data_IF_581392613962
#
_entry.id   IF_581392613962
#
_cell.length_a   1.000
_cell.length_b   1.000
_cell.length_c   1.000
_cell.angle_alpha   90.00
_cell.angle_beta   90.00
_cell.angle_gamma   90.00
#
_symmetry.space_group_name_H-M   'P 1'
#
loop_
_entity.id
_entity.type
_entity.pdbx_description
1 polymer ?
#
# COMPACT_ATOMS: atom_id res chain seq x y z
N UNK A 1 -2.24 -3.20 -1.37
CA UNK A 1 -2.44 -4.01 -3.02
C UNK A 1 -3.79 -4.28 -3.82
N UNK A 2 -3.66 -4.24 -5.38
CA UNK A 2 -5.01 -4.78 -5.60
C UNK A 2 -4.72 -4.69 -7.13
N UNK A 3 -5.42 -4.90 -8.07
CA UNK A 3 -5.46 -5.28 -9.52
C UNK A 3 -4.77 -3.89 -10.32
N UNK A 4 -4.31 -4.03 -11.55
CA UNK A 4 -4.01 -3.04 -12.59
C UNK A 4 -5.00 -2.02 -12.89
N UNK A 5 -5.64 -0.79 -12.62
CA UNK A 5 -6.04 -0.28 -13.13
C UNK A 5 -6.78 0.41 -11.87
N UNK A 6 -6.94 -0.54 -10.32
CA UNK A 6 -7.92 -0.44 -9.58
C UNK A 6 -7.26 1.38 -8.63
N UNK A 7 -6.48 2.14 -8.77
CA UNK A 7 -6.47 3.52 -8.31
C UNK A 7 -5.30 3.45 -7.34
N UNK A 8 -4.67 2.03 -7.29
CA UNK A 8 -3.19 2.30 -5.91
C UNK A 8 -2.59 3.58 -6.11
N UNK A 9 -1.69 3.93 -7.40
CA UNK A 9 -0.70 5.42 -7.56
C UNK A 9 -1.62 6.07 -7.45
N UNK A 10 -2.62 6.50 -7.54
CA UNK A 10 -3.75 7.86 -7.29
C UNK A 10 -3.97 7.86 -5.88
N UNK A 11 -4.06 6.51 -4.95
CA UNK A 11 -4.21 6.34 -3.84
C UNK A 11 -3.23 6.83 -3.10
N UNK A 12 -2.12 6.54 -3.55
CA UNK A 12 -0.70 6.70 -2.88
C UNK A 12 -0.11 7.79 -3.07
N UNK A 13 -0.30 8.61 -3.95
CA UNK A 13 -0.58 9.77 -3.98
C UNK A 13 -1.42 10.85 -3.54
N UNK A 14 -2.66 10.99 -3.27
CA UNK A 14 -3.32 11.19 -2.69
C UNK A 14 -2.42 11.05 -0.90
N UNK A 15 -2.22 9.98 -0.59
CA UNK A 15 -1.51 10.00 0.91
C UNK A 15 -0.53 10.53 1.35
N UNK A 16 0.31 10.71 -0.29
CA UNK A 16 1.59 11.96 0.13
C UNK A 16 1.23 13.10 0.72
N UNK A 17 0.14 13.40 -0.12
CA UNK A 17 -0.41 14.67 0.25
C UNK A 17 -0.97 14.91 1.82
N UNK A 18 -1.49 14.12 2.22
CA UNK A 18 -1.68 13.81 3.51
C UNK A 18 -0.75 13.43 4.82
N UNK A 19 0.66 13.51 4.55
CA UNK A 19 1.96 13.57 5.46
C UNK A 19 2.70 12.36 5.35
N UNK A 20 2.05 11.54 4.42
CA UNK A 20 2.85 9.44 4.38
C UNK A 20 3.98 10.12 3.85
N UNK A 21 4.84 9.09 4.24
CA UNK A 21 6.06 9.04 3.16
C UNK A 21 6.05 7.83 2.16
N UNK A 22 7.12 8.13 1.16
CA UNK A 22 6.69 7.04 0.01
C UNK A 22 7.97 6.20 0.26
N UNK A 23 7.69 4.84 0.31
CA UNK A 23 8.45 3.88 -0.08
C UNK A 23 8.35 3.13 -1.80
N UNK A 24 7.54 2.78 -1.96
CA UNK A 24 7.45 2.50 -3.80
C UNK A 24 6.10 2.14 -3.67
N UNK A 25 5.68 2.01 -4.99
CA UNK A 25 4.75 2.11 -6.14
C UNK A 25 3.94 0.91 -6.50
N UNK A 26 4.98 -0.02 -7.50
CA UNK A 26 4.65 -0.76 -8.24
C UNK A 26 5.33 -2.33 -7.25
N UNK A 27 6.15 -2.09 -6.30
CA UNK A 27 7.09 -2.93 -5.61
C UNK A 27 6.81 -2.80 -3.86
N UNK A 28 6.76 -3.92 -2.91
CA UNK A 28 6.63 -3.76 -2.01
C UNK A 28 7.69 -4.74 -1.30
N UNK A 29 8.75 -4.96 -1.76
CA UNK A 29 9.89 -5.90 -0.97
C UNK A 29 10.22 -6.16 0.39
N UNK A 30 9.32 -7.48 1.17
CA UNK A 30 9.58 -7.62 2.03
C UNK A 30 10.60 -8.27 2.80
N UNK A 31 11.58 -7.81 3.91
CA UNK A 31 12.45 -9.14 4.19
C UNK A 31 12.27 -9.46 5.29
N UNK A 32 11.91 -11.06 4.37
CA UNK A 32 10.60 -11.95 5.13
C UNK A 32 10.82 -12.45 6.93
N UNK A 33 12.32 -11.94 6.63
CA UNK A 33 12.68 -12.73 8.50
C UNK A 33 12.39 -11.62 9.44
N UNK A 34 12.39 -10.04 9.23
CA UNK A 34 11.99 -8.77 10.17
C UNK A 34 10.31 -8.45 9.95
N UNK A 35 9.83 -8.79 8.94
CA UNK A 35 8.34 -8.39 8.23
C UNK A 35 8.71 -6.51 7.91
N UNK A 36 9.73 -6.02 7.34
CA UNK A 36 9.91 -4.91 7.19
C UNK A 36 9.94 -4.84 5.59
N UNK A 37 9.27 -3.70 5.23
CA UNK A 37 8.96 -3.03 3.79
C UNK A 37 10.11 -2.28 3.82
N UNK A 38 11.35 -2.55 2.61
CA UNK A 38 12.50 -1.87 2.10
C UNK A 38 11.81 -0.96 0.94
N UNK A 39 12.42 0.39 1.07
CA UNK A 39 12.04 1.48 0.49
C UNK A 39 12.94 1.07 -1.23
N UNK A 40 11.74 1.09 -2.13
CA UNK A 40 12.53 0.64 -3.38
C UNK A 40 11.37 2.16 -4.56
N UNK A 41 12.10 3.38 -4.19
CA UNK A 41 12.03 4.56 -4.69
C UNK A 41 12.21 4.99 -5.49
N UNK A 42 10.79 4.68 -7.22
CA UNK A 42 10.63 4.96 -8.42
C UNK A 42 9.38 5.64 -8.25
N UNK A 43 9.63 6.76 -9.18
CA UNK A 43 8.79 7.88 -9.69
C UNK A 43 7.65 6.93 -9.59
N UNK A 44 6.06 7.73 -9.16
CA UNK A 44 4.83 7.48 -9.05
C UNK A 44 4.38 7.59 -10.49
N UNK A 45 3.85 6.53 -10.66
CA UNK A 45 2.94 6.38 -11.89
C UNK A 45 1.85 6.58 -12.14
N UNK A 46 0.97 7.58 -12.88
CA UNK A 46 -0.26 8.28 -12.76
C UNK A 46 -0.75 7.75 -13.78
N UNK A 47 -1.87 7.10 -14.37
CA UNK A 47 -2.89 7.27 -15.67
C UNK A 47 -3.33 8.31 -16.20
N UNK A 48 -3.62 9.17 -15.14
CA UNK A 48 -4.23 9.71 -15.63
C UNK A 48 -4.37 11.05 -14.26
N UNK A 49 -4.16 12.80 -14.37
CA UNK A 49 -4.53 13.63 -13.55
C UNK A 49 -4.99 13.25 -11.95
N UNK A 50 -4.83 13.60 -10.88
CA UNK A 50 -5.55 13.06 -9.92
C UNK A 50 -6.59 14.27 -9.81
N UNK A 51 -7.61 13.78 -9.31
CA UNK A 51 -8.58 14.33 -8.84
C UNK A 51 -8.40 15.72 -8.16
N UNK A 52 -9.37 16.85 -8.41
CA UNK A 52 -8.93 17.49 -6.91
C UNK A 52 -9.63 17.65 -6.01
N UNK A 53 -8.56 18.46 -4.77
CA UNK A 53 -7.68 19.52 -5.08
C UNK A 53 -6.58 18.94 -5.09
N UNK A 54 -5.55 17.57 -5.70
CA UNK A 54 -4.61 17.36 -5.72
C UNK A 54 -3.68 17.33 -7.22
N UNK A 55 -3.02 18.33 -6.76
CA UNK A 55 -2.15 19.13 -8.33
C UNK A 55 -0.85 18.07 -7.58
N UNK A 56 -0.39 18.25 -9.44
CA UNK A 56 1.02 17.57 -9.56
C UNK A 56 1.63 18.73 -9.56
N UNK A 57 3.00 18.46 -9.05
CA UNK A 57 4.31 19.50 -9.31
C UNK A 57 4.84 19.38 -10.21
N UNK A 58 5.55 20.70 -10.85
CA UNK A 58 5.90 21.29 -12.02
C UNK A 58 6.99 19.99 -13.05
N UNK A 59 7.55 19.42 -12.03
CA UNK A 59 8.76 18.29 -12.53
C UNK A 59 8.02 17.04 -13.14
N UNK A 60 6.65 16.76 -13.49
CA UNK A 60 6.12 15.39 -13.82
C UNK A 60 6.37 15.08 -15.05
N UNK A 61 7.12 14.34 -15.34
CA UNK A 61 7.18 14.10 -17.07
C UNK A 61 6.21 12.95 -17.29
N UNK A 62 5.69 13.82 -18.79
CA UNK A 62 4.67 12.45 -19.26
C UNK A 62 5.02 11.95 -20.28
N UNK A 63 4.82 10.81 -20.80
CA UNK A 63 4.90 9.41 -21.35
C UNK A 63 3.87 9.05 -21.81
N UNK A 64 4.02 7.87 -23.11
CA UNK A 64 3.11 7.20 -23.21
C UNK A 64 2.35 6.27 -22.43
N UNK A 65 3.48 5.86 -21.32
CA UNK A 65 2.44 5.07 -19.99
C UNK A 65 2.23 5.59 -18.83
N UNK A 66 2.12 7.01 -19.16
CA UNK A 66 1.34 7.83 -17.74
C UNK A 66 2.47 9.32 -17.45
N UNK A 67 1.69 9.76 -16.55
CA UNK A 67 2.46 11.03 -15.54
C UNK A 67 3.35 10.51 -14.98
N UNK A 68 4.68 10.39 -14.95
CA UNK A 68 6.03 9.85 -13.98
C UNK A 68 5.88 11.16 -12.66
N UNK A 69 5.66 10.93 -11.51
CA UNK A 69 5.70 11.88 -10.48
C UNK A 69 6.83 11.63 -9.84
N UNK A 70 8.15 12.55 -9.48
CA UNK A 70 9.32 12.69 -9.26
C UNK A 70 8.51 12.52 -7.65
N UNK A 71 9.10 11.12 -6.75
CA UNK A 71 8.70 11.25 -5.41
C UNK A 71 10.11 11.78 -4.51
N UNK A 72 11.10 11.58 -5.17
CA UNK A 72 12.25 12.49 -4.52
C UNK A 72 12.73 13.50 -3.42
N UNK A 73 11.62 14.70 -4.02
CA UNK A 73 11.58 15.60 -3.68
C UNK A 73 10.96 16.00 -2.28
N UNK A 74 11.92 16.93 -1.32
CA UNK A 74 10.97 17.32 -0.16
C UNK A 74 10.86 16.32 1.27
N UNK A 75 11.54 15.23 1.34
CA UNK A 75 11.50 14.45 2.29
C UNK A 75 10.47 12.97 2.26
N UNK A 76 10.08 13.08 1.04
CA UNK A 76 8.47 12.21 0.49
C UNK A 76 8.89 10.91 0.65
N UNK A 77 10.27 10.50 0.01
CA UNK A 77 10.50 9.03 -0.02
C UNK A 77 11.14 8.64 1.51
N UNK A 78 10.92 7.47 2.08
CA UNK A 78 11.62 7.30 3.29
C UNK A 78 12.45 5.94 2.95
N UNK A 79 14.07 6.86 3.93
CA UNK A 79 14.85 6.51 3.67
C UNK A 79 15.51 5.19 3.71
N UNK A 80 14.74 4.44 5.06
CA UNK A 80 15.05 3.11 5.27
C UNK A 80 13.68 2.39 5.64
N UNK A 81 14.31 1.00 5.38
CA UNK A 81 12.53 0.04 5.74
C UNK A 81 11.80 0.22 7.48
N UNK A 82 10.83 0.31 7.03
CA UNK A 82 9.29 0.59 7.85
C UNK A 82 9.04 -0.72 7.89
N UNK A 83 8.78 -1.17 9.30
CA UNK A 83 7.65 -2.44 9.55
C UNK A 83 6.84 -2.05 9.13
N UNK A 84 6.07 -3.36 8.64
CA UNK A 84 4.74 -3.26 7.79
C UNK A 84 3.41 -3.24 9.11
N UNK A 85 2.64 -2.35 9.72
CA UNK A 85 1.32 -1.72 10.27
C UNK A 85 0.11 -2.83 9.94
N UNK A 86 -0.34 -2.43 8.65
CA UNK A 86 -1.36 -2.51 8.10
C UNK A 86 -0.92 -3.04 6.31
N UNK A 87 -2.23 -3.84 6.08
CA UNK A 87 -2.44 -4.22 4.38
C UNK A 87 -3.91 -3.57 4.32
N UNK A 88 -3.70 -2.88 2.77
CA UNK A 88 -4.81 -2.45 2.30
C UNK A 88 -5.24 -2.95 0.86
N UNK A 89 -5.77 -3.95 0.49
CA UNK A 89 -6.38 -4.83 -0.35
C UNK A 89 -7.40 -3.42 -1.13
N UNK A 90 -6.93 -2.89 -2.31
CA UNK A 90 -7.71 -1.74 -2.52
C UNK A 90 -8.47 -2.41 -4.14
N UNK A 91 -9.70 -2.76 -3.71
CA UNK A 91 -10.95 -3.43 -4.69
C UNK A 91 -11.16 -2.23 -5.50
N UNK A 92 -11.40 -2.09 -7.05
CA UNK A 92 -11.81 -1.65 -8.27
C UNK A 92 -12.90 -0.99 -7.66
N UNK A 93 -12.57 0.42 -7.60
CA UNK A 93 -14.64 1.23 -7.11
C UNK A 93 -15.41 1.32 -7.94
N UNK A 94 -16.79 0.90 -7.84
CA UNK A 94 -17.25 0.67 -8.38
C UNK A 94 -18.39 2.21 -8.86
N UNK A 95 -18.31 2.91 -9.89
CA UNK A 95 -18.38 4.29 -10.51
C UNK A 95 -19.23 5.31 -9.52
N UNK A 96 -20.04 4.76 -8.74
CA UNK A 96 -21.22 5.41 -7.94
C UNK A 96 -20.96 5.27 -6.28
N UNK A 97 -20.00 5.29 -5.76
CA UNK A 97 -19.65 4.94 -4.16
C UNK A 97 -19.82 6.06 -3.90
N UNK A 98 -20.70 6.53 -2.65
CA UNK A 98 -20.56 7.83 -2.40
C UNK A 98 -19.69 7.73 -0.65
N UNK A 99 -19.66 6.91 -0.23
CA UNK A 99 -18.20 7.08 0.76
C UNK A 99 -17.57 5.58 0.89
N UNK A 100 -16.19 5.95 1.10
CA UNK A 100 -15.02 4.63 0.76
C UNK A 100 -15.54 3.78 1.81
N UNK A 101 -15.32 2.41 1.97
CA UNK A 101 -15.41 1.19 3.13
C UNK A 101 -14.29 0.38 3.12
N UNK A 102 -13.82 0.40 5.11
CA UNK A 102 -12.56 -0.52 5.06
C UNK A 102 -13.60 -1.91 5.66
N UNK A 103 -12.92 -3.13 5.81
CA UNK A 103 -13.40 -4.38 6.16
C UNK A 103 -12.08 -4.65 6.48
N UNK A 104 -11.98 -5.19 7.40
CA UNK A 104 -11.31 -5.92 8.06
C UNK A 104 -11.42 -7.51 7.30
N UNK A 105 -10.19 -8.09 6.57
CA UNK A 105 -10.45 -9.75 6.15
C UNK A 105 -9.46 -10.33 7.51
N UNK A 106 -9.72 -12.22 6.83
CA UNK A 106 -9.25 -13.22 7.31
C UNK A 106 -7.78 -13.06 7.40
N UNK A 107 -6.55 -13.68 7.86
CA UNK A 107 -4.92 -13.81 7.68
C UNK A 107 -4.97 -15.02 6.28
N UNK A 108 -6.21 -16.10 6.19
CA UNK A 108 -6.28 -17.09 5.22
C UNK A 108 -6.52 -16.13 3.72
N UNK A 109 -7.54 -15.22 3.62
CA UNK A 109 -7.98 -14.49 2.66
C UNK A 109 -6.82 -13.27 2.11
N UNK A 110 -6.61 -12.96 3.33
CA UNK A 110 -5.09 -12.31 2.87
C UNK A 110 -3.85 -12.86 2.46
N UNK A 111 -3.51 -14.06 2.71
CA UNK A 111 -2.17 -14.65 2.35
C UNK A 111 -2.28 -15.17 0.79
N UNK A 112 -4.02 -15.67 0.57
CA UNK A 112 -4.67 -15.91 -0.50
C UNK A 112 -3.94 -14.69 -1.91
N UNK A 113 -4.50 -13.57 -1.30
CA UNK A 113 -4.67 -12.38 -2.23
C UNK A 113 -3.34 -11.75 -2.38
N UNK A 114 -2.32 -12.05 -0.85
CA UNK A 114 -1.13 -11.74 -1.08
C UNK A 114 -0.13 -12.85 -2.46
N UNK A 115 -0.82 -13.94 -2.17
CA UNK A 115 0.20 -14.61 -2.89
C UNK A 115 -0.60 -14.83 -4.63
N UNK A 116 -1.36 -14.43 -4.92
CA UNK A 116 -1.50 -13.53 -6.74
C UNK A 116 -1.15 -12.25 -6.87
N UNK A 117 -0.48 -11.61 -5.74
CA UNK A 117 0.08 -10.20 -6.13
C UNK A 117 1.83 -10.52 -5.84
N UNK A 118 1.96 -11.73 -5.14
CA UNK A 118 2.88 -11.77 -5.64
C UNK A 118 4.39 -12.05 -6.77
N UNK A 119 5.46 -11.25 -6.78
CA UNK A 119 6.05 -11.38 -8.26
C UNK A 119 7.21 -12.38 -7.53
N UNK A 120 7.01 -13.29 -8.74
CA UNK A 120 8.13 -14.65 -8.29
C UNK A 120 7.77 -15.85 -7.30
N UNK A 121 6.67 -16.06 -7.59
CA UNK A 121 6.10 -17.21 -5.86
C UNK A 121 7.36 -18.28 -5.92
N UNK A 122 7.76 -18.47 -7.26
CA UNK A 122 8.24 -19.68 -7.46
C UNK A 122 9.85 -19.68 -6.60
N UNK A 123 10.43 -18.52 -6.89
CA UNK A 123 11.57 -18.25 -6.24
C UNK A 123 11.45 -18.49 -4.77
N UNK A 124 10.43 -18.60 -4.35
CA UNK A 124 10.49 -18.56 -2.52
C UNK A 124 9.84 -20.25 -2.14
N UNK A 125 10.55 -20.56 -1.37
CA UNK A 125 9.89 -22.10 -0.37
C UNK A 125 8.62 -22.14 -0.22
N UNK A 126 8.18 -23.49 -0.23
CA UNK A 126 6.34 -23.44 -0.77
C UNK A 126 5.99 -22.74 -1.65
N UNK A 127 6.80 -22.07 -2.76
CA UNK A 127 5.98 -21.33 -3.76
C UNK A 127 5.47 -19.99 -3.56
N UNK A 128 5.94 -19.45 -2.14
CA UNK A 128 5.67 -18.46 -1.45
C UNK A 128 4.54 -18.22 -0.51
N UNK A 129 3.68 -19.56 -0.49
CA UNK A 129 2.72 -19.68 0.36
C UNK A 129 2.97 -19.13 2.08
N UNK A 130 4.18 -19.68 2.65
CA UNK A 130 4.66 -19.43 4.05
C UNK A 130 5.14 -18.11 4.09
N UNK A 131 5.43 -17.73 3.06
CA UNK A 131 5.70 -16.15 3.84
C UNK A 131 4.41 -15.28 3.11
N UNK A 132 3.79 -15.33 2.55
CA UNK A 132 2.57 -14.75 2.13
C UNK A 132 1.39 -14.94 3.37
N UNK A 133 1.09 -16.25 3.99
CA UNK A 133 0.54 -16.62 4.78
C UNK A 133 1.24 -15.62 6.52
N UNK A 134 2.45 -15.82 6.48
CA UNK A 134 3.41 -15.19 7.94
C UNK A 134 3.01 -14.13 7.55
N UNK A 135 2.98 -12.99 6.75
CA UNK A 135 2.73 -11.71 6.69
C UNK A 135 1.46 -11.22 7.10
N UNK A 136 0.33 -11.89 6.17
CA UNK A 136 -1.05 -12.00 7.19
C UNK A 136 -1.55 -12.45 8.31
N UNK A 137 -0.80 -13.06 8.75
CA UNK A 137 -0.64 -12.99 10.38
C UNK A 137 0.21 -11.86 10.95
N UNK A 138 0.77 -11.53 10.44
CA UNK A 138 1.76 -10.54 11.47
C UNK A 138 0.95 -8.88 11.19
N UNK A 139 0.41 -8.59 10.58
CA UNK A 139 -0.56 -7.61 10.08
C UNK A 139 -1.76 -7.32 9.79
N UNK A 140 -2.54 -6.34 10.57
CA UNK A 140 -3.82 -6.66 10.24
C UNK A 140 -4.40 -6.36 8.73
N UNK A 141 -4.82 -6.64 8.34
CA UNK A 141 -5.29 -6.71 6.46
C UNK A 141 -6.70 -6.57 6.64
N UNK A 142 -6.98 -5.12 5.49
CA UNK A 142 -8.19 -4.81 5.30
C UNK A 142 -8.80 -4.81 3.25
N UNK A 143 -9.69 -5.24 2.96
CA UNK A 143 -10.26 -5.00 2.16
C UNK A 143 -10.34 -3.14 2.30
N UNK A 144 -9.86 -2.52 1.34
CA UNK A 144 -10.39 -1.04 1.03
C UNK A 144 -11.49 -0.61 -0.61
N UNK A 145 -12.62 -0.13 0.21
CA UNK A 145 -13.57 0.05 -1.17
C UNK A 145 -13.01 1.74 -1.32
N UNK A 146 -12.52 2.35 -2.40
CA UNK A 146 -12.57 3.38 -2.90
C UNK A 146 -13.61 4.17 -2.63
N UNK A 147 -13.51 5.58 -2.96
CA UNK A 147 -14.98 6.43 -3.17
C UNK A 147 -13.98 7.68 -3.67
N UNK A 148 -14.76 8.97 -3.18
CA UNK A 148 -13.59 10.20 -3.71
C UNK A 148 -12.46 9.74 -2.82
N UNK A 149 -11.09 10.77 -3.31
CA UNK A 149 -10.07 10.10 -2.68
C UNK A 149 -9.54 10.91 -1.72
N UNK A 150 -10.24 11.73 -1.32
CA UNK A 150 -9.97 12.69 -0.33
C UNK A 150 -10.41 11.83 1.06
N UNK A 151 -11.74 11.68 1.18
CA UNK A 151 -12.31 10.46 1.45
C UNK A 151 -11.85 9.37 2.23
N UNK A 152 -11.48 8.57 0.91
CA UNK A 152 -10.81 7.60 1.16
C UNK A 152 -9.05 7.68 2.19
N UNK A 153 -8.21 8.93 1.21
CA UNK A 153 -7.07 8.59 2.31
C UNK A 153 -7.73 9.05 3.59
N UNK A 154 -9.01 9.68 4.23
CA UNK A 154 -8.77 10.63 5.32
C UNK A 154 -9.21 8.88 6.33
N UNK A 155 -10.15 8.60 5.07
CA UNK A 155 -10.60 7.00 5.91
C UNK A 155 -9.05 5.91 6.43
N UNK A 156 -8.52 5.97 5.44
CA UNK A 156 -7.08 5.33 5.39
C UNK A 156 -6.26 5.47 6.64
N UNK A 157 -6.03 6.82 6.97
CA UNK A 157 -5.46 7.98 7.96
C UNK A 157 -6.25 7.34 9.45
N UNK A 158 -7.49 7.82 9.63
CA UNK A 158 -8.43 7.51 10.70
C UNK A 158 -8.20 5.59 11.19
N UNK A 159 -8.54 5.02 9.99
CA UNK A 159 -8.14 3.30 10.35
C UNK A 159 -6.68 3.34 11.16
N UNK A 160 -5.43 3.63 10.54
CA UNK A 160 -4.03 3.64 11.43
C UNK A 160 -4.17 4.14 12.57
N UNK A 161 -4.26 5.33 12.75
CA UNK A 161 -4.65 5.85 13.85
C UNK A 161 -5.35 4.79 15.11
N UNK A 162 -6.62 4.27 14.89
CA UNK A 162 -7.01 3.47 15.96
C UNK A 162 -6.54 2.03 15.76
N UNK A 163 -5.57 1.80 14.87
CA UNK A 163 -4.49 0.43 15.34
C UNK A 163 -3.88 1.14 16.34
N UNK A 164 -3.41 1.89 16.04
CA UNK A 164 -2.29 2.87 16.98
C UNK A 164 -2.68 2.73 18.38
N UNK A 165 -3.70 3.20 18.36
CA UNK A 165 -4.55 3.56 19.75
C UNK A 165 -5.29 1.86 20.62
N UNK A 166 -5.27 0.89 19.63
CA UNK A 166 -5.12 -0.25 20.49
C UNK A 166 -4.09 -1.03 20.61
N UNK A 167 -2.88 -0.57 20.26
CA UNK A 167 -2.05 -1.00 21.13
C UNK A 167 -1.77 -2.43 20.10
N UNK A 168 -2.36 -2.33 19.15
CA UNK A 168 -2.04 -3.78 18.04
C UNK A 168 -0.83 -2.71 16.97
N UNK A 169 0.38 -3.74 17.77
CA UNK A 169 1.79 -3.80 17.35
C UNK A 169 1.51 -4.51 16.44
N UNK A 170 2.43 -5.03 14.90
CA UNK A 170 2.37 -6.17 14.43
C UNK A 170 3.39 -7.28 15.59
N UNK A 171 2.59 -8.11 15.46
CA UNK A 171 2.56 -9.29 16.54
C UNK A 171 3.78 -10.13 16.10
N UNK A 172 4.76 -9.67 15.44
CA UNK A 172 6.27 -10.25 15.08
C UNK A 172 7.69 -9.66 15.07
N UNK A 173 7.73 -10.19 16.68
CA UNK A 173 9.13 -10.31 17.04
C UNK A 173 10.11 -11.02 16.21
N UNK A 174 11.63 -11.14 15.59
CA UNK A 174 12.56 -11.93 15.53
C UNK A 174 11.66 -13.04 16.50
N UNK A 175 12.15 -14.44 15.38
CA UNK A 175 11.87 -15.62 16.21
C UNK A 175 13.31 -15.76 17.12
N UNK A 176 12.30 -16.65 18.62
CA UNK A 176 12.95 -16.22 19.45
C UNK A 176 14.79 -17.30 19.16
N UNK A 177 15.76 -16.98 19.06
CA UNK A 177 17.01 -17.93 19.51
C UNK A 177 16.24 -19.66 20.11
#
# INVERSE_FOLDING_TARGET
MGDSGAGKSTLSWGLLQHGFEYLSDELAPIAAQELRVLPYPRSLCLKAPPPEPYSLPPAVVETSRGLHVPTGGRGRAAPRARRLHAIFFLEPGAVARRSPTVRRISSAEAAARLLANALNPLSHAADGLDAALAIAQCAPCFELRAADLRATCELVGASLEELRARGVEPACGPPGE
#
